data_IF_129854449884
#
_entry.id   IF_129854449884
#
_cell.length_a   1.000
_cell.length_b   1.000
_cell.length_c   1.000
_cell.angle_alpha   90.00
_cell.angle_beta   90.00
_cell.angle_gamma   90.00
#
_symmetry.space_group_name_H-M   'P 1'
#
loop_
_entity.id
_entity.type
_entity.pdbx_description
1 polymer ?
#
# COMPACT_ATOMS: atom_id res chain seq x y z
N UNK A 1 17.51 11.98 9.90
CA UNK A 1 17.70 13.27 8.71
C UNK A 1 17.24 14.64 9.20
N UNK A 2 17.23 15.45 8.65
CA UNK A 2 16.48 16.95 9.01
C UNK A 2 15.83 17.68 8.22
N UNK A 3 14.92 18.18 8.66
CA UNK A 3 13.82 19.42 7.34
C UNK A 3 14.74 20.26 7.35
N UNK A 4 15.85 20.82 7.52
CA UNK A 4 17.19 21.52 6.76
C UNK A 4 17.88 20.62 5.52
N UNK A 5 17.96 19.64 5.69
CA UNK A 5 18.68 19.38 4.53
C UNK A 5 17.55 19.00 3.44
N UNK A 6 16.15 18.83 3.16
CA UNK A 6 14.50 18.37 2.59
C UNK A 6 14.94 19.93 2.13
N UNK A 7 15.44 20.94 3.02
CA UNK A 7 15.01 22.65 2.12
C UNK A 7 16.22 22.95 1.19
N UNK A 8 17.13 22.85 1.81
CA UNK A 8 18.45 22.88 0.96
C UNK A 8 18.85 22.46 -0.71
N UNK A 9 18.14 20.93 -0.44
CA UNK A 9 17.83 19.65 -1.58
C UNK A 9 16.98 20.23 -2.73
N UNK A 10 15.78 20.42 -2.01
CA UNK A 10 14.39 21.33 -2.59
C UNK A 10 15.07 22.53 -2.99
N UNK A 11 15.35 23.34 -2.62
CA UNK A 11 15.88 24.79 -2.97
C UNK A 11 14.86 25.43 -2.41
N UNK A 12 14.27 25.46 -1.13
CA UNK A 12 13.33 26.43 -0.73
C UNK A 12 13.73 26.68 1.10
N UNK A 13 13.09 27.50 1.59
CA UNK A 13 13.21 27.69 3.23
C UNK A 13 12.50 26.48 3.82
N UNK A 14 13.01 26.18 5.06
CA UNK A 14 12.62 25.16 5.90
C UNK A 14 11.14 25.71 6.53
N UNK A 15 10.60 26.90 6.48
CA UNK A 15 9.21 26.87 6.56
C UNK A 15 7.92 26.58 5.71
N UNK A 16 8.76 26.41 4.34
CA UNK A 16 7.79 25.87 3.40
C UNK A 16 7.81 24.56 3.37
N UNK A 17 9.32 23.49 3.59
CA UNK A 17 9.15 22.79 4.09
C UNK A 17 8.25 22.09 5.11
N UNK A 18 8.29 22.88 6.01
CA UNK A 18 7.67 22.50 7.61
C UNK A 18 6.09 22.44 7.29
N UNK A 19 5.77 23.48 6.16
CA UNK A 19 4.34 23.85 5.79
C UNK A 19 3.68 22.39 4.85
N UNK A 20 4.39 22.12 3.92
CA UNK A 20 3.85 21.68 2.93
C UNK A 20 3.83 20.12 3.18
N UNK A 21 5.25 19.92 4.68
CA UNK A 21 5.01 18.36 4.61
C UNK A 21 3.44 18.35 6.53
N UNK A 22 3.46 19.43 7.27
CA UNK A 22 2.47 19.09 8.27
C UNK A 22 1.56 19.54 7.69
N UNK A 23 0.60 20.48 6.72
CA UNK A 23 -0.15 20.78 6.75
C UNK A 23 -0.90 20.49 5.21
N UNK A 24 -1.48 19.25 5.28
CA UNK A 24 -2.54 18.58 4.04
C UNK A 24 -3.13 19.57 2.75
N UNK A 25 -3.59 20.59 3.60
CA UNK A 25 -4.57 21.91 2.73
C UNK A 25 -3.72 22.69 2.46
N UNK A 26 -1.88 22.90 2.81
CA UNK A 26 -1.37 24.01 2.78
C UNK A 26 -1.44 24.35 0.82
N UNK A 27 -1.81 25.49 0.71
CA UNK A 27 -1.81 26.17 -0.95
C UNK A 27 -0.17 26.12 -0.83
N UNK A 28 0.61 25.54 -1.60
CA UNK A 28 1.95 25.84 -1.71
C UNK A 28 1.91 26.77 -3.34
N UNK A 29 3.00 27.60 -3.11
CA UNK A 29 3.18 28.71 -4.93
C UNK A 29 3.36 28.17 -6.03
N UNK A 30 3.61 26.59 -6.02
CA UNK A 30 3.53 25.87 -6.97
C UNK A 30 3.23 24.11 -7.03
N UNK A 31 2.69 23.43 -7.27
CA UNK A 31 2.42 22.03 -7.31
C UNK A 31 3.81 21.76 -7.51
N UNK A 32 4.76 21.94 -8.66
CA UNK A 32 5.43 21.43 -8.53
C UNK A 32 6.88 21.13 -7.37
N UNK A 33 6.95 22.45 -6.84
CA UNK A 33 7.41 22.37 -5.70
C UNK A 33 7.14 21.94 -4.38
N UNK A 34 5.58 21.77 -4.56
CA UNK A 34 5.14 20.68 -3.22
C UNK A 34 5.49 19.23 -3.86
N UNK A 35 5.48 18.80 -4.75
CA UNK A 35 5.94 17.33 -5.35
C UNK A 35 7.66 17.02 -5.24
N UNK A 36 8.28 18.02 -5.67
CA UNK A 36 9.94 18.25 -4.86
C UNK A 36 10.04 17.81 -3.56
N UNK A 37 9.52 18.96 -3.10
CA UNK A 37 9.75 18.60 -1.41
C UNK A 37 9.06 17.28 -0.84
N UNK A 38 8.10 17.01 -1.32
CA UNK A 38 7.71 15.56 -1.26
C UNK A 38 8.27 14.25 -1.54
N UNK A 39 9.15 14.54 -2.56
CA UNK A 39 10.17 13.38 -3.27
C UNK A 39 11.65 13.18 -2.40
N UNK A 40 12.03 14.85 -2.35
CA UNK A 40 13.23 15.14 -1.50
C UNK A 40 13.12 14.55 -0.12
N UNK A 41 11.87 14.51 0.34
CA UNK A 41 12.02 14.02 2.21
C UNK A 41 11.68 12.57 2.05
N UNK A 42 10.86 11.71 1.05
CA UNK A 42 11.21 10.36 0.85
C UNK A 42 12.34 10.08 0.56
N UNK A 43 12.87 10.35 -0.46
CA UNK A 43 14.14 9.85 -0.96
C UNK A 43 15.40 9.96 0.42
N UNK A 44 15.29 10.76 1.23
CA UNK A 44 15.86 11.28 2.47
C UNK A 44 15.61 10.36 3.93
N UNK A 45 14.44 9.38 3.43
CA UNK A 45 13.50 8.95 5.40
C UNK A 45 13.93 10.03 6.02
N UNK A 46 12.76 10.97 5.63
CA UNK A 46 12.74 12.13 6.92
C UNK A 46 10.94 11.62 7.25
N UNK A 47 11.60 11.36 8.52
CA UNK A 47 10.06 11.24 9.16
C UNK A 47 9.96 12.85 10.00
N UNK A 48 8.55 12.97 10.18
CA UNK A 48 8.31 13.73 11.12
C UNK A 48 8.35 13.73 12.71
N UNK A 49 9.49 14.75 12.75
CA UNK A 49 9.23 14.69 14.51
C UNK A 49 7.98 14.90 15.47
N UNK A 50 7.26 14.16 15.84
CA UNK A 50 5.70 14.19 16.57
C UNK A 50 6.17 14.83 17.52
N UNK A 51 7.09 14.96 18.51
CA UNK A 51 7.64 15.52 19.93
C UNK A 51 7.42 17.00 19.57
N UNK A 52 8.09 17.35 18.67
CA UNK A 52 8.27 18.83 18.03
C UNK A 52 7.16 19.55 17.42
N UNK A 53 6.26 18.59 16.89
CA UNK A 53 4.72 18.75 16.04
C UNK A 53 3.72 19.25 17.74
N UNK A 54 3.79 18.24 18.81
CA UNK A 54 2.90 18.61 19.69
C UNK A 54 3.31 19.73 20.56
N UNK A 55 4.73 19.98 20.60
CA UNK A 55 5.12 21.36 21.50
C UNK A 55 4.47 22.24 20.55
N UNK A 56 4.55 22.39 19.19
CA UNK A 56 3.99 23.25 18.26
C UNK A 56 2.19 23.75 18.19
N UNK A 57 0.93 22.28 18.30
CA UNK A 57 -0.06 22.80 18.28
C UNK A 57 -0.18 22.73 20.15
N UNK A 58 0.03 23.04 20.75
CA UNK A 58 -0.30 23.30 22.27
C UNK A 58 -1.08 22.47 23.19
N UNK A 59 -1.94 22.68 24.04
CA UNK A 59 -3.03 22.25 24.69
C UNK A 59 -3.68 20.72 24.10
N UNK A 60 -4.17 21.68 23.27
CA UNK A 60 -5.38 21.12 22.57
C UNK A 60 -4.59 19.28 21.48
N UNK A 61 -3.61 19.29 20.99
CA UNK A 61 -2.87 18.09 20.43
C UNK A 61 -2.65 17.07 21.60
N UNK A 62 -2.66 17.84 22.91
CA UNK A 62 -1.89 16.82 24.35
C UNK A 62 -2.98 15.86 24.64
N UNK A 63 -4.01 16.40 24.13
CA UNK A 63 -5.40 15.75 24.45
C UNK A 63 -6.14 14.45 24.09
N UNK A 64 -5.14 14.27 22.95
CA UNK A 64 -6.14 13.20 21.99
C UNK A 64 -4.70 12.12 21.98
N UNK A 65 -5.46 10.88 22.68
CA UNK A 65 -4.38 9.68 22.90
C UNK A 65 -4.23 9.46 21.01
N UNK A 66 -2.73 8.65 20.79
CA UNK A 66 -2.13 8.53 19.74
C UNK A 66 -3.00 7.37 19.68
N UNK A 67 -3.41 6.91 18.11
CA UNK A 67 -3.89 5.77 17.44
C UNK A 67 -2.48 4.82 17.33
N UNK A 68 -2.60 3.68 18.12
CA UNK A 68 -1.38 2.50 17.65
C UNK A 68 -1.73 2.06 16.27
N UNK A 69 -0.87 1.99 15.36
CA UNK A 69 -0.91 0.85 13.60
C UNK A 69 -0.19 0.19 13.56
N UNK A 70 -0.55 -1.10 13.25
CA UNK A 70 0.24 -2.29 12.71
C UNK A 70 0.17 -2.01 11.49
N UNK A 71 1.01 -3.02 10.60
CA UNK A 71 1.18 -3.23 9.19
C UNK A 71 1.43 -4.51 8.52
N UNK A 72 0.61 -5.05 8.13
CA UNK A 72 0.75 -6.54 7.78
C UNK A 72 1.33 -6.69 6.40
N UNK A 73 2.42 -6.90 5.79
CA UNK A 73 2.78 -7.26 4.42
C UNK A 73 2.87 -8.23 4.37
N UNK A 74 1.70 -9.23 3.28
CA UNK A 74 1.10 -10.52 2.99
C UNK A 74 1.93 -10.96 1.64
N UNK A 75 2.81 -9.94 0.96
CA UNK A 75 3.05 -10.68 0.05
C UNK A 75 4.73 -10.98 -0.44
N UNK A 76 5.44 -10.49 1.20
CA UNK A 76 6.64 -10.03 1.25
C UNK A 76 7.15 -10.98 2.37
N UNK A 77 8.42 -11.78 2.43
CA UNK A 77 8.82 -12.50 3.25
C UNK A 77 10.33 -11.20 3.97
N UNK A 78 10.11 -10.06 3.38
CA UNK A 78 11.50 -9.10 3.63
C UNK A 78 10.83 -8.18 3.29
N UNK A 79 11.70 -6.73 3.51
CA UNK A 79 11.65 -5.55 3.11
C UNK A 79 11.63 -4.96 1.87
N UNK A 80 13.08 -5.94 1.33
CA UNK A 80 13.43 -5.98 0.14
C UNK A 80 12.89 -6.29 -1.15
N UNK A 81 12.27 -7.22 -1.29
CA UNK A 81 11.53 -8.70 -2.34
C UNK A 81 10.39 -8.17 -3.43
N UNK A 82 10.27 -6.96 -3.13
CA UNK A 82 8.72 -6.12 -4.02
C UNK A 82 9.32 -4.99 -3.99
N UNK A 83 9.40 -4.07 -5.34
CA UNK A 83 9.38 -2.44 -5.13
C UNK A 83 8.00 -1.81 -5.23
N UNK A 84 7.04 -2.68 -5.40
CA UNK A 84 5.78 -2.06 -5.43
C UNK A 84 5.49 -2.04 -4.25
N UNK A 85 5.54 -3.25 -3.32
CA UNK A 85 4.88 -3.17 -2.09
C UNK A 85 5.65 -2.73 -1.27
N UNK A 86 7.00 -2.44 -1.37
CA UNK A 86 8.04 -1.55 -0.68
C UNK A 86 7.14 0.11 -0.63
N UNK A 87 7.06 0.01 -1.84
CA UNK A 87 6.71 1.79 -1.68
C UNK A 87 4.91 2.11 -1.00
N UNK A 88 4.10 1.15 -1.36
CA UNK A 88 2.83 0.97 -0.54
C UNK A 88 3.11 1.13 0.49
N UNK A 89 4.03 0.49 1.21
CA UNK A 89 4.67 0.45 2.88
C UNK A 89 4.99 1.95 3.24
N UNK A 90 5.83 2.46 1.93
CA UNK A 90 6.61 3.88 2.53
C UNK A 90 5.80 5.09 2.66
N UNK A 91 4.60 4.65 1.68
CA UNK A 91 3.49 5.98 1.39
C UNK A 91 2.45 5.71 3.20
N UNK A 92 2.21 4.43 3.20
CA UNK A 92 1.61 4.04 4.71
C UNK A 92 2.44 4.82 5.88
N UNK A 93 3.38 4.30 5.85
CA UNK A 93 4.26 4.73 7.03
C UNK A 93 4.20 6.50 7.02
N UNK A 94 4.93 7.05 6.06
CA UNK A 94 4.30 8.45 5.80
C UNK A 94 2.95 9.50 6.38
N UNK A 95 2.26 8.41 5.89
CA UNK A 95 1.03 9.11 6.61
C UNK A 95 0.48 8.74 7.66
N UNK A 96 1.00 7.89 8.51
CA UNK A 96 0.69 7.39 9.68
C UNK A 96 1.84 7.98 10.43
N UNK A 97 2.54 8.83 10.40
CA UNK A 97 3.43 9.39 10.54
C UNK A 97 2.83 11.36 10.77
N UNK A 98 1.87 11.51 9.82
CA UNK A 98 1.55 12.63 9.32
C UNK A 98 -0.28 12.77 10.24
N UNK A 99 -0.29 11.54 10.76
CA UNK A 99 -1.87 11.84 11.42
C UNK A 99 -1.04 11.87 13.26
N UNK A 100 -2.05 11.93 14.64
CA UNK A 100 -1.91 11.50 14.88
C UNK A 100 -1.22 9.95 15.68
N UNK A 101 -0.73 9.18 14.90
CA UNK A 101 -0.23 8.30 15.39
C UNK A 101 0.69 7.37 15.06
N UNK A 102 0.84 6.02 16.02
CA UNK A 102 2.21 5.72 15.74
C UNK A 102 2.22 4.53 15.22
N UNK A 103 3.20 4.04 14.05
CA UNK A 103 3.25 2.75 13.81
C UNK A 103 3.78 1.71 14.91
N UNK A 104 3.27 0.66 15.33
CA UNK A 104 3.70 -0.08 16.31
C UNK A 104 4.57 -1.24 15.71
N UNK A 105 4.16 -1.69 14.66
CA UNK A 105 4.98 -3.04 13.84
C UNK A 105 4.65 -2.96 12.37
N UNK A 106 5.58 -3.23 11.38
CA UNK A 106 5.49 -4.16 10.60
C UNK A 106 5.51 -5.63 10.58
N UNK A 107 4.50 -6.36 10.04
CA UNK A 107 5.20 -8.26 9.96
C UNK A 107 5.14 -8.03 8.89
N UNK A 108 5.97 -9.04 8.42
CA UNK A 108 6.25 -9.76 6.65
C UNK A 108 5.57 -10.96 6.81
N UNK A 109 4.48 -11.23 6.36
CA UNK A 109 3.85 -12.73 6.62
C UNK A 109 3.16 -13.18 5.69
N UNK A 110 4.30 -13.65 4.56
CA UNK A 110 3.55 -14.62 3.30
C UNK A 110 2.19 -15.70 3.68
N UNK A 111 2.36 -16.22 4.63
CA UNK A 111 1.22 -17.09 4.70
C UNK A 111 -0.08 -16.93 5.14
N UNK A 112 -0.56 -15.43 5.09
CA UNK A 112 -1.86 -14.75 5.46
C UNK A 112 -2.06 -14.93 3.76
N UNK A 113 -0.89 -14.71 2.63
CA UNK A 113 -1.95 -14.72 1.24
C UNK A 113 -1.88 -16.24 0.50
N UNK A 114 -1.70 -17.35 1.54
CA UNK A 114 -1.32 -18.65 1.06
C UNK A 114 -2.88 -19.74 1.63
N UNK A 115 -3.69 -19.94 0.72
CA UNK A 115 -4.87 -20.74 1.29
C UNK A 115 -4.59 -21.82 1.86
N UNK A 116 -3.04 -22.78 1.29
CA UNK A 116 -3.41 -24.02 2.06
C UNK A 116 -2.53 -23.62 2.91
N UNK A 117 -1.75 -22.84 3.40
CA UNK A 117 -1.43 -22.85 4.52
C UNK A 117 -1.88 -22.44 5.77
N UNK A 118 -2.13 -21.57 5.22
CA UNK A 118 -4.22 -20.51 6.25
C UNK A 118 -5.16 -22.04 6.75
N UNK A 119 -4.82 -22.88 5.90
CA UNK A 119 -6.16 -24.26 6.44
C UNK A 119 -5.35 -25.37 7.62
N UNK A 120 -3.85 -25.04 7.41
CA UNK A 120 -2.99 -26.33 8.16
C UNK A 120 -2.35 -25.28 9.38
N UNK A 121 -2.51 -23.81 9.78
CA UNK A 121 -1.82 -23.32 10.18
C UNK A 121 -3.02 -23.08 11.61
N UNK A 122 -2.77 -23.30 12.41
CA UNK A 122 -3.79 -22.00 13.64
C UNK A 122 -3.25 -20.71 13.56
N UNK A 123 -4.58 -20.11 12.56
CA UNK A 123 -4.11 -18.51 12.53
C UNK A 123 -4.58 -17.59 13.93
N UNK A 124 -5.85 -18.40 14.48
CA UNK A 124 -5.67 -17.90 15.83
C UNK A 124 -4.41 -17.72 17.08
N UNK A 125 -4.15 -18.49 17.06
CA UNK A 125 -2.67 -18.43 17.70
C UNK A 125 -1.51 -17.65 17.25
N UNK A 126 -1.25 -17.47 16.08
CA UNK A 126 -0.70 -16.83 14.74
C UNK A 126 -0.91 -15.27 15.37
N UNK A 127 -2.09 -14.64 14.96
CA UNK A 127 -2.95 -13.52 15.56
C UNK A 127 -2.67 -13.23 16.98
N UNK A 128 -2.94 -13.95 17.64
CA UNK A 128 -2.54 -13.63 18.97
C UNK A 128 -1.08 -13.09 19.56
N UNK A 129 -0.32 -13.94 18.77
CA UNK A 129 1.15 -14.09 19.10
C UNK A 129 1.73 -12.20 18.25
N UNK A 130 0.58 -12.20 17.28
CA UNK A 130 1.61 -10.76 16.95
C UNK A 130 0.81 -9.82 17.73
N UNK A 131 -0.76 -9.87 17.89
CA UNK A 131 -1.17 -9.21 19.40
C UNK A 131 -0.45 -8.74 20.20
N UNK A 132 0.22 -9.65 21.17
CA UNK A 132 1.22 -10.08 22.05
C UNK A 132 2.34 -8.98 21.70
N UNK A 133 2.91 -9.52 20.57
CA UNK A 133 4.24 -8.38 20.05
C UNK A 133 3.91 -7.21 19.94
N UNK A 134 3.27 -6.40 20.61
CA UNK A 134 2.50 -5.26 20.24
C UNK A 134 1.87 -4.13 21.64
N UNK A 135 2.67 -5.22 23.30
CA UNK A 135 1.97 -5.28 24.20
C UNK A 135 0.49 -5.07 24.38
N UNK A 136 -0.36 -5.57 23.55
CA UNK A 136 -1.92 -5.33 23.19
C UNK A 136 -2.15 -4.09 22.87
N UNK A 137 -1.08 -3.46 22.38
CA UNK A 137 -1.47 -1.60 22.43
C UNK A 137 -1.94 -1.17 20.56
N UNK A 138 -2.24 -2.37 19.95
CA UNK A 138 -2.42 -1.73 18.68
C UNK A 138 -4.39 -2.02 18.45
N UNK A 139 -3.97 -0.48 18.00
CA UNK A 139 -5.72 -0.04 17.88
C UNK A 139 -6.52 -0.40 16.46
N UNK A 140 -5.01 -0.19 14.99
CA UNK A 140 -5.63 -0.80 13.83
C UNK A 140 -4.97 -1.26 13.24
N UNK A 141 -5.12 -2.36 12.22
CA UNK A 141 -4.43 -2.65 11.35
C UNK A 141 -4.20 -2.87 9.97
N UNK A 142 -3.06 -2.06 9.23
CA UNK A 142 -3.11 -2.45 7.72
C UNK A 142 -2.51 -3.47 7.24
N UNK A 143 -3.59 -4.17 6.09
CA UNK A 143 -3.54 -5.52 5.48
C UNK A 143 -2.65 -4.81 3.72
N UNK A 144 -1.53 -5.16 3.44
CA UNK A 144 -1.07 -4.72 2.56
C UNK A 144 -0.81 -5.68 1.26
N UNK A 145 -1.45 -6.34 0.63
CA UNK A 145 -0.95 -7.64 -0.16
C UNK A 145 -2.68 -8.23 -0.02
N UNK A 146 -2.40 -9.33 -0.98
CA UNK A 146 -3.83 -10.35 -0.34
C UNK A 146 -3.62 -11.21 0.85
N UNK A 147 -4.81 -11.26 1.44
CA UNK A 147 -4.87 -11.99 2.64
C UNK A 147 -5.95 -13.03 2.30
N UNK A 148 -5.84 -14.32 3.32
CA UNK A 148 -7.20 -15.14 3.16
C UNK A 148 -7.78 -15.03 4.19
N UNK A 149 -9.60 -15.07 3.48
CA UNK A 149 -10.65 -14.60 3.79
C UNK A 149 -11.00 -14.94 5.52
N UNK A 150 -10.52 -16.34 6.05
CA UNK A 150 -10.69 -16.46 7.69
C UNK A 150 -9.57 -15.42 8.48
N UNK A 151 -8.46 -15.95 7.72
CA UNK A 151 -7.60 -14.89 8.43
C UNK A 151 -7.51 -13.47 8.26
N UNK A 152 -8.53 -12.66 7.09
CA UNK A 152 -9.00 -11.15 7.80
C UNK A 152 -10.18 -11.44 8.35
N UNK A 153 -10.91 -12.26 8.86
CA UNK A 153 -12.26 -12.47 9.51
C UNK A 153 -11.98 -12.29 11.19
N UNK A 154 -10.47 -13.23 11.44
CA UNK A 154 -9.73 -13.12 12.80
C UNK A 154 -9.34 -12.06 12.84
N UNK A 155 -8.34 -11.42 12.44
CA UNK A 155 -7.98 -9.83 12.21
C UNK A 155 -8.94 -9.38 12.59
N UNK A 156 -9.67 -9.16 11.70
CA UNK A 156 -11.26 -7.97 11.88
C UNK A 156 -11.76 -8.28 13.49
N UNK A 157 -11.90 -9.34 14.45
CA UNK A 157 -12.58 -9.70 15.49
C UNK A 157 -11.42 -9.36 16.82
N UNK A 158 -9.62 -9.19 16.14
CA UNK A 158 -8.69 -9.19 17.15
C UNK A 158 -8.40 -7.68 17.16
N UNK A 159 -8.28 -6.78 16.22
CA UNK A 159 -8.20 -5.55 16.00
C UNK A 159 -9.65 -4.53 16.08
N UNK A 160 -9.44 -3.50 16.42
CA UNK A 160 -10.49 -2.45 16.70
C UNK A 160 -10.87 -1.97 15.04
N UNK A 161 -9.51 -1.72 14.22
CA UNK A 161 -10.49 -1.47 12.56
C UNK A 161 -9.37 -2.16 11.96
N UNK A 162 -9.66 -2.41 10.70
CA UNK A 162 -8.50 -3.48 9.42
C UNK A 162 -8.78 -2.93 8.54
N UNK A 163 -8.53 -2.03 7.80
CA UNK A 163 -8.15 -1.83 6.23
C UNK A 163 -6.78 -2.70 5.54
N UNK A 164 -7.84 -3.11 4.48
CA UNK A 164 -7.25 -3.29 3.21
C UNK A 164 -6.69 -2.65 1.93
N UNK A 165 -5.99 -3.09 1.81
CA UNK A 165 -4.72 -2.28 0.80
C UNK A 165 -4.41 -3.24 -0.23
N UNK A 166 -5.30 -3.26 -1.03
CA UNK A 166 -5.04 -4.68 -1.98
C UNK A 166 -5.38 -4.50 -3.84
N UNK A 167 -4.69 -5.17 -4.36
CA UNK A 167 -5.51 -5.21 -5.67
C UNK A 167 -6.80 -5.85 -6.45
N UNK A 168 -6.88 -6.43 -5.46
CA UNK A 168 -8.60 -7.42 -5.90
C UNK A 168 -9.45 -7.03 -4.39
N UNK A 169 -10.59 -7.38 -4.26
CA UNK A 169 -11.39 -6.96 -3.45
C UNK A 169 -11.24 -8.18 -2.03
N UNK A 170 -11.45 -7.86 -0.82
CA UNK A 170 -11.69 -8.58 0.23
C UNK A 170 -13.32 -9.03 0.27
N UNK A 171 -14.20 -8.60 -0.74
CA UNK A 171 -15.55 -8.74 -0.66
C UNK A 171 -16.01 -8.27 0.62
N UNK A 172 -15.60 -7.15 0.82
CA UNK A 172 -16.09 -5.97 2.10
C UNK A 172 -16.27 -6.93 3.12
N UNK A 173 -15.30 -7.88 3.58
CA UNK A 173 -15.15 -8.19 4.93
C UNK A 173 -14.41 -6.95 5.93
N UNK A 174 -13.90 -5.91 5.39
CA UNK A 174 -13.18 -5.06 5.85
C UNK A 174 -13.35 -3.60 5.09
N UNK A 175 -12.88 -3.16 5.79
CA UNK A 175 -12.80 -1.51 4.58
C UNK A 175 -11.38 -1.45 3.83
N UNK A 176 -11.63 -1.21 2.36
CA UNK A 176 -10.78 -1.57 1.60
C UNK A 176 -10.02 -0.41 0.69
N UNK A 177 -9.22 0.12 0.30
CA UNK A 177 -8.19 0.51 -0.46
C UNK A 177 -7.79 0.02 -1.71
N UNK A 178 -8.69 -0.04 -2.69
CA UNK A 178 -8.77 -0.58 -4.00
C UNK A 178 -8.20 -0.07 -5.61
N UNK A 179 -7.30 -0.40 -6.03
CA UNK A 179 -7.26 -0.07 -7.74
C UNK A 179 -8.27 -0.89 -8.29
N UNK A 180 -8.86 0.02 -9.07
CA UNK A 180 -9.86 -0.65 -10.10
C UNK A 180 -8.67 -1.40 -11.51
N UNK A 181 -8.50 -2.45 -10.90
CA UNK A 181 -7.66 -3.28 -12.05
C UNK A 181 -7.85 -3.33 -12.92
N UNK A 182 -9.26 -3.95 -13.42
CA UNK A 182 -9.90 -3.99 -14.39
C UNK A 182 -10.07 -2.52 -15.55
N UNK A 183 -10.17 -1.87 -14.91
CA UNK A 183 -10.00 -0.59 -15.78
C UNK A 183 -8.85 0.07 -16.59
N UNK A 184 -7.78 -0.01 -15.24
CA UNK A 184 -6.54 0.10 -15.65
C UNK A 184 -6.32 -0.94 -16.68
N UNK A 185 -6.22 -2.08 -16.81
CA UNK A 185 -5.99 -3.42 -17.83
C UNK A 185 -6.69 -2.38 -19.25
N UNK A 186 -7.88 -2.59 -19.28
CA UNK A 186 -8.58 -1.69 -20.01
C UNK A 186 -8.40 -0.50 -20.81
N UNK A 187 -7.64 0.52 -19.99
CA UNK A 187 -7.04 1.32 -20.44
C UNK A 187 -5.55 0.98 -20.94
N UNK A 188 -4.73 0.55 -20.56
CA UNK A 188 -3.84 0.03 -21.02
C UNK A 188 -3.88 -0.44 -22.63
N UNK A 189 -4.47 -1.48 -22.70
CA UNK A 189 -4.93 -2.36 -24.10
C UNK A 189 -5.71 -1.69 -25.04
N UNK A 190 -6.68 -0.86 -24.60
CA UNK A 190 -6.93 -0.15 -25.36
C UNK A 190 -6.27 1.45 -25.86
N UNK A 191 -5.16 1.97 -25.09
CA UNK A 191 -4.32 2.93 -25.51
C UNK A 191 -2.95 1.94 -26.69
N UNK A 192 -2.93 0.40 -26.64
CA UNK A 192 -1.84 -0.43 -27.37
C UNK A 192 -2.95 -0.44 -28.75
N UNK A 193 -3.87 -1.06 -28.54
CA UNK A 193 -4.89 -0.88 -30.21
C UNK A 193 -4.56 0.41 -30.25
N UNK A 194 -4.81 1.64 -29.87
CA UNK A 194 -4.61 2.77 -30.59
C UNK A 194 -3.53 3.20 -31.63
N UNK A 195 -2.53 2.84 -31.14
CA UNK A 195 -1.01 2.74 -31.35
C UNK A 195 -1.12 1.96 -32.48
N UNK A 196 -2.25 0.73 -33.23
CA UNK A 196 -2.20 0.53 -34.06
C UNK A 196 -1.64 -1.46 -33.43
N UNK A 197 -1.58 -1.83 -32.59
CA UNK A 197 -0.96 -2.86 -31.95
C UNK A 197 -2.37 -3.65 -31.78
N UNK A 198 -1.82 -5.14 -32.66
CA UNK A 198 -3.16 -6.05 -32.69
C UNK A 198 -2.78 -7.52 -31.99
N UNK A 199 -1.17 -7.84 -31.43
CA UNK A 199 -0.84 -9.25 -31.12
C UNK A 199 -0.59 -8.72 -29.50
N UNK A 200 -1.27 -8.75 -28.44
CA UNK A 200 -0.84 -7.57 -27.22
C UNK A 200 -1.24 -8.76 -26.14
N UNK A 201 -0.36 -9.13 -25.81
CA UNK A 201 0.05 -10.45 -24.47
C UNK A 201 -0.28 -9.69 -23.13
N UNK A 202 -0.70 -11.55 -22.52
CA UNK A 202 -0.99 -10.67 -21.38
C UNK A 202 -0.20 -11.96 -20.61
N UNK A 203 0.77 -11.04 -19.80
CA UNK A 203 1.84 -11.90 -18.48
C UNK A 203 1.17 -11.83 -17.11
N UNK A 204 1.13 -12.78 -16.39
CA UNK A 204 0.67 -12.71 -15.00
C UNK A 204 -0.49 -13.71 -14.89
N UNK A 205 -1.03 -13.46 -13.66
CA UNK A 205 -2.12 -14.31 -12.89
C UNK A 205 -3.47 -14.22 -13.48
N UNK A 206 -4.28 -15.41 -14.01
CA UNK A 206 -5.21 -15.47 -14.77
C UNK A 206 -6.63 -15.98 -13.68
N UNK A 207 -6.34 -16.25 -12.73
CA UNK A 207 -6.97 -16.46 -11.83
C UNK A 207 -7.62 -15.35 -10.66
N UNK A 208 -8.90 -15.73 -11.35
CA UNK A 208 -9.64 -14.40 -10.19
C UNK A 208 -8.79 -13.03 -9.98
N UNK A 209 -8.43 -12.63 -11.55
CA UNK A 209 -7.61 -11.61 -11.32
C UNK A 209 -8.21 -10.09 -12.50
N UNK A 210 -8.59 -9.19 -11.73
CA UNK A 210 -9.23 -7.93 -12.46
C UNK A 210 -8.22 -7.21 -13.27
N UNK A 211 -7.13 -7.10 -13.53
CA UNK A 211 -6.26 -7.35 -14.94
C UNK A 211 -6.56 -7.74 -15.51
N UNK A 212 -6.73 -9.05 -15.84
CA UNK A 212 -6.85 -10.27 -16.80
C UNK A 212 -8.28 -10.02 -17.22
N UNK A 213 -9.09 -9.75 -16.78
CA UNK A 213 -10.76 -9.29 -17.08
C UNK A 213 -10.71 -8.14 -18.04
N UNK A 214 -9.92 -7.19 -17.49
CA UNK A 214 -9.78 -5.90 -18.31
C UNK A 214 -9.05 -6.23 -19.56
N UNK A 215 -8.00 -7.17 -19.79
CA UNK A 215 -7.55 -7.07 -20.93
C UNK A 215 -8.17 -7.33 -21.98
N UNK A 216 -8.92 -9.04 -21.50
CA UNK A 216 -10.14 -9.58 -22.31
C UNK A 216 -10.93 -8.92 -22.85
N UNK A 217 -11.65 -8.02 -22.01
CA UNK A 217 -12.54 -6.94 -22.16
C UNK A 217 -11.83 -6.26 -23.49
N UNK A 218 -11.11 -5.83 -23.19
CA UNK A 218 -10.45 -4.72 -24.05
C UNK A 218 -10.60 -5.06 -25.66
N UNK A 219 -9.71 -6.41 -25.53
CA UNK A 219 -9.99 -7.01 -26.89
C UNK A 219 -11.20 -7.07 -27.66
N UNK A 220 -12.19 -8.08 -26.74
CA UNK A 220 -13.35 -7.93 -27.01
C UNK A 220 -14.20 -6.94 -27.60
N UNK A 221 -14.19 -5.81 -27.11
CA UNK A 221 -14.72 -4.42 -27.65
C UNK A 221 -14.10 -4.07 -28.71
N UNK A 222 -12.61 -4.50 -28.93
CA UNK A 222 -12.17 -3.92 -30.59
C UNK A 222 -12.03 -5.25 -31.69
N UNK A 223 -12.77 -6.51 -31.34
CA UNK A 223 -12.83 -7.60 -32.01
C UNK A 223 -11.90 -8.25 -32.35
N UNK A 224 -10.92 -8.13 -31.25
CA UNK A 224 -9.81 -9.23 -31.25
C UNK A 224 -9.63 -10.09 -30.48
N UNK A 225 -9.57 -11.66 -30.82
CA UNK A 225 -9.52 -12.84 -30.09
C UNK A 225 -8.56 -12.88 -29.23
N UNK A 226 -8.77 -13.43 -28.09
CA UNK A 226 -7.43 -13.84 -27.22
C UNK A 226 -6.79 -15.36 -27.84
N UNK A 227 -5.51 -14.94 -28.32
CA UNK A 227 -4.90 -16.03 -28.49
C UNK A 227 -4.21 -16.85 -27.53
N UNK A 228 -4.49 -18.15 -27.31
CA UNK A 228 -3.78 -18.74 -26.17
C UNK A 228 -2.04 -18.44 -25.84
N UNK A 229 -1.66 -18.39 -27.05
CA UNK A 229 -0.17 -18.43 -27.07
C UNK A 229 -0.06 -17.19 -26.38
N UNK A 230 -0.41 -15.93 -26.08
CA UNK A 230 -0.45 -14.79 -25.49
C UNK A 230 -0.69 -14.66 -24.43
N UNK A 231 -0.84 -15.63 -23.99
CA UNK A 231 -1.58 -15.96 -22.37
C UNK A 231 -0.42 -16.51 -21.31
N UNK A 232 0.36 -15.66 -20.73
CA UNK A 232 1.37 -16.95 -20.05
C UNK A 232 1.16 -16.49 -18.48
N UNK A 233 0.32 -17.69 -17.83
CA UNK A 233 0.34 -17.73 -16.77
C UNK A 233 1.61 -17.76 -15.40
N UNK A 234 1.67 -16.68 -14.34
CA UNK A 234 2.83 -16.55 -13.52
C UNK A 234 2.19 -16.67 -12.12
N UNK A 235 3.02 -16.41 -11.16
CA UNK A 235 2.71 -15.77 -10.19
C UNK A 235 3.17 -14.38 -9.94
N UNK A 236 3.65 -13.55 -10.81
CA UNK A 236 4.35 -12.61 -11.01
C UNK A 236 5.52 -11.88 -10.19
N UNK A 237 6.42 -13.19 -10.04
CA UNK A 237 7.75 -12.94 -8.98
C UNK A 237 8.97 -13.03 -10.04
N UNK A 238 9.87 -12.61 -9.89
CA UNK A 238 11.10 -11.69 -10.48
C UNK A 238 11.45 -13.66 -10.91
N UNK A 239 11.38 -14.55 -10.10
CA UNK A 239 12.36 -15.81 -11.07
C UNK A 239 10.81 -16.84 -11.71
N UNK A 240 9.62 -16.19 -11.97
CA UNK A 240 8.63 -16.33 -13.18
C UNK A 240 8.78 -15.60 -14.36
N UNK A 241 9.43 -14.63 -14.06
CA UNK A 241 9.56 -13.42 -15.26
C UNK A 241 10.27 -13.59 -15.83
N UNK A 242 11.31 -15.26 -15.83
CA UNK A 242 12.51 -15.64 -16.73
C UNK A 242 11.93 -16.60 -17.57
#
# INVERSE_FOLDING_TARGET
MSIKKIAEEAGVSIATVSRVLNNPNYKCSSPKVRDKIWKTAIALNYTPNHAARALKLGDEAQRQKPYYIGVLMTRMEKATTDPFFNELLRVVESEIHKQVAILTKVWYMPLFSNDKRCRIENLNRVIEEMYDETEQKCDGLIIIGKCNKDAIQILNRRYKSVVSVNRNSTNYEVDEVLCDGQKVAMMAVDYLISLGHKNIAYVGDCYNEARYRGYLEALHRHDIDPEADYIVQTGQTEAEGF
#
